data_IF_463334157705
#
_entry.id   IF_463334157705
#
_cell.length_a   1.000
_cell.length_b   1.000
_cell.length_c   1.000
_cell.angle_alpha   90.00
_cell.angle_beta   90.00
_cell.angle_gamma   90.00
#
_symmetry.space_group_name_H-M   'P 1'
#
loop_
_entity.id
_entity.type
_entity.pdbx_description
1 polymer ?
#
# COMPACT_ATOMS: atom_id res chain seq x y z
N UNK A 1 9.90 42.41 16.23
CA UNK A 1 8.65 41.35 15.32
C UNK A 1 8.79 41.86 13.95
N UNK A 2 8.01 43.12 13.69
CA UNK A 2 7.53 43.73 12.26
C UNK A 2 8.74 43.43 11.38
N UNK A 3 10.05 44.24 12.34
CA UNK A 3 10.88 44.41 11.19
C UNK A 3 11.35 43.38 10.46
N UNK A 4 11.53 41.92 11.27
CA UNK A 4 12.12 40.87 10.76
C UNK A 4 11.20 40.22 9.88
N UNK A 5 9.80 40.59 10.45
CA UNK A 5 8.50 39.44 8.90
C UNK A 5 8.72 40.42 7.91
N UNK A 6 9.53 41.79 7.68
CA UNK A 6 8.88 42.84 6.51
C UNK A 6 10.47 42.41 5.86
N UNK A 7 11.68 42.19 6.09
CA UNK A 7 12.70 41.60 5.40
C UNK A 7 12.89 40.22 5.13
N UNK A 8 12.09 39.32 5.54
CA UNK A 8 12.32 37.86 5.07
C UNK A 8 10.97 37.51 4.43
N UNK A 9 9.63 38.52 4.11
CA UNK A 9 8.92 37.90 3.64
C UNK A 9 9.05 37.08 2.30
N UNK A 10 9.82 37.79 1.55
CA UNK A 10 10.08 36.48 0.61
C UNK A 10 10.09 35.12 0.78
N UNK A 11 11.25 35.23 1.52
CA UNK A 11 11.68 33.86 1.96
C UNK A 11 10.51 32.77 2.76
N UNK A 12 9.78 33.26 3.74
CA UNK A 12 8.86 33.11 4.56
C UNK A 12 7.65 32.61 3.75
N UNK A 13 7.20 33.49 2.37
CA UNK A 13 6.76 32.93 1.13
C UNK A 13 6.82 31.54 0.58
N UNK A 14 8.15 31.64 0.11
CA UNK A 14 8.87 30.41 -0.56
C UNK A 14 8.59 29.09 0.41
N UNK A 15 9.07 29.34 1.38
CA UNK A 15 9.06 28.14 2.51
C UNK A 15 7.60 27.57 2.59
N UNK A 16 6.65 28.32 2.65
CA UNK A 16 5.37 27.80 2.86
C UNK A 16 5.22 27.61 1.78
N UNK A 17 5.01 28.17 0.46
CA UNK A 17 4.87 27.72 -0.42
C UNK A 17 4.96 26.00 -0.97
N UNK A 18 6.34 25.96 -0.51
CA UNK A 18 7.59 24.80 -0.78
C UNK A 18 6.68 23.80 -0.14
N UNK A 19 6.38 23.87 1.10
CA UNK A 19 5.99 23.32 2.36
C UNK A 19 5.01 22.88 1.58
N UNK A 20 4.20 23.93 1.28
CA UNK A 20 2.58 23.40 0.24
C UNK A 20 2.34 22.15 -0.22
N UNK A 21 3.29 23.20 -1.51
CA UNK A 21 3.34 22.21 -2.89
C UNK A 21 4.26 20.91 -2.51
N UNK A 22 5.28 20.94 -1.55
CA UNK A 22 6.30 19.46 -1.60
C UNK A 22 5.11 18.55 -0.65
N UNK A 23 4.27 18.55 0.08
CA UNK A 23 3.37 17.84 0.65
C UNK A 23 2.13 17.60 -0.24
N UNK A 24 1.95 17.87 -1.77
CA UNK A 24 1.16 17.94 -2.51
C UNK A 24 2.09 16.50 -3.68
N UNK A 25 3.08 16.57 -4.00
CA UNK A 25 4.06 16.02 -4.80
C UNK A 25 4.79 14.52 -4.53
N UNK A 26 4.70 14.69 -2.87
CA UNK A 26 6.00 13.23 -2.37
C UNK A 26 5.45 13.55 -0.79
N UNK A 27 5.21 11.89 -0.23
CA UNK A 27 5.08 11.88 1.07
C UNK A 27 5.78 10.75 1.51
N UNK A 28 6.05 10.66 2.64
CA UNK A 28 7.12 9.96 3.08
C UNK A 28 6.01 9.25 4.24
N UNK A 29 5.62 7.97 4.19
CA UNK A 29 4.49 6.74 4.58
C UNK A 29 5.75 6.01 5.60
N UNK A 30 5.64 6.13 7.00
CA UNK A 30 5.94 5.34 7.84
C UNK A 30 5.28 4.12 8.03
N UNK A 31 5.53 2.39 8.15
CA UNK A 31 4.50 1.51 7.47
C UNK A 31 4.45 1.00 9.16
N UNK A 32 3.30 1.23 10.06
CA UNK A 32 3.25 0.79 11.01
C UNK A 32 2.87 -0.66 11.44
N UNK A 33 1.98 -1.48 10.37
CA UNK A 33 1.77 -2.77 10.19
C UNK A 33 2.64 -4.01 9.43
N UNK A 34 2.13 -5.06 9.37
CA UNK A 34 2.88 -6.16 8.70
C UNK A 34 1.50 -6.58 7.57
N UNK A 35 0.77 -5.93 7.49
CA UNK A 35 -0.21 -6.29 6.28
C UNK A 35 0.51 -6.26 5.19
N UNK A 36 1.91 -5.73 4.90
CA UNK A 36 2.37 -5.63 3.47
C UNK A 36 3.65 -7.20 3.39
N UNK A 37 3.77 -7.53 4.84
CA UNK A 37 4.79 -8.68 4.35
C UNK A 37 4.47 -9.23 3.41
N UNK A 38 5.94 -10.13 2.91
CA UNK A 38 7.05 -9.39 2.94
C UNK A 38 7.46 -8.41 2.18
N UNK A 39 6.81 -7.45 1.29
CA UNK A 39 7.10 -6.94 0.75
C UNK A 39 7.48 -5.63 1.46
N UNK A 40 6.67 -5.01 2.25
CA UNK A 40 6.91 -3.83 3.23
C UNK A 40 6.85 -4.67 4.40
N UNK A 41 7.74 -4.09 6.01
CA UNK A 41 8.08 -4.57 6.68
C UNK A 41 7.61 -3.04 8.05
N UNK A 42 6.80 -3.55 9.19
CA UNK A 42 7.46 -2.67 9.96
C UNK A 42 8.47 -1.72 10.52
N UNK A 43 8.40 -0.48 10.45
CA UNK A 43 9.39 0.35 10.44
C UNK A 43 10.06 0.87 9.10
N UNK A 44 9.42 0.66 7.86
CA UNK A 44 9.77 0.63 6.49
C UNK A 44 9.69 2.48 6.34
N UNK A 45 9.77 2.88 6.00
CA UNK A 45 9.38 4.58 5.12
C UNK A 45 9.50 3.96 3.95
N UNK A 46 8.07 4.38 3.37
CA UNK A 46 7.97 4.11 1.76
C UNK A 46 7.97 6.02 1.22
N UNK A 47 8.75 6.27 0.00
CA UNK A 47 7.88 7.13 -1.15
C UNK A 47 6.98 6.90 -1.79
N UNK A 48 5.84 8.05 -1.11
CA UNK A 48 5.01 8.08 -1.77
C UNK A 48 4.76 9.16 -3.29
N UNK A 49 4.63 9.10 -4.59
CA UNK A 49 4.26 9.52 -5.68
C UNK A 49 2.70 9.64 -5.59
N UNK A 50 2.09 11.10 -5.26
CA UNK A 50 1.24 11.22 -5.12
C UNK A 50 0.47 12.07 -6.25
N UNK A 51 1.19 12.40 -7.37
CA UNK A 51 0.68 12.54 -8.48
C UNK A 51 1.04 11.68 -9.60
N UNK A 52 1.17 10.40 -9.10
CA UNK A 52 1.82 9.14 -9.93
C UNK A 52 -0.16 8.53 -10.68
N UNK A 53 -1.04 9.44 -10.29
CA UNK A 53 -2.51 8.87 -10.50
C UNK A 53 -3.16 10.70 -11.25
N UNK A 54 -3.29 11.60 -9.95
CA UNK A 54 -4.22 12.91 -10.22
C UNK A 54 -3.41 13.91 -9.32
N UNK A 55 -3.44 14.82 -10.29
CA UNK A 55 -3.01 16.01 -9.26
C UNK A 55 -3.66 16.70 -8.42
N UNK A 56 -3.92 16.59 -7.52
CA UNK A 56 -4.75 17.27 -6.51
C UNK A 56 -4.45 18.63 -5.46
N UNK A 57 -5.61 19.15 -5.55
CA UNK A 57 -5.63 20.58 -4.70
C UNK A 57 -4.88 20.15 -2.87
N UNK A 58 -3.81 21.03 -2.72
CA UNK A 58 -2.74 20.81 -1.65
C UNK A 58 -3.88 20.47 -0.44
N UNK A 59 -3.46 19.61 0.45
CA UNK A 59 -4.25 19.41 1.23
C UNK A 59 -5.89 18.88 1.29
N UNK A 60 -6.45 18.36 0.38
CA UNK A 60 -7.83 18.02 0.15
C UNK A 60 -7.30 16.72 -1.13
N UNK A 61 -9.20 16.34 -0.94
CA UNK A 61 -9.44 15.27 -1.92
C UNK A 61 -9.73 15.69 -3.19
N UNK A 62 -9.64 16.64 -3.34
CA UNK A 62 -10.08 17.52 -4.78
C UNK A 62 -8.77 16.91 -6.29
N UNK A 63 -9.49 16.70 -7.08
CA UNK A 63 -8.49 16.37 -8.17
C UNK A 63 -8.58 17.47 -9.33
N UNK A 64 -7.77 18.47 -9.93
CA UNK A 64 -7.35 19.21 -10.76
C UNK A 64 -7.55 18.74 -12.44
N UNK A 65 -6.66 17.23 -11.62
CA UNK A 65 -6.69 16.66 -13.47
C UNK A 65 -6.16 15.36 -13.16
N UNK A 66 -6.56 14.21 -13.97
CA UNK A 66 -6.00 12.75 -13.94
C UNK A 66 -5.09 12.69 -15.16
N UNK A 67 -3.96 12.00 -14.32
CA UNK A 67 -2.80 11.40 -15.29
C UNK A 67 -3.40 10.11 -15.95
N UNK A 68 -2.48 8.85 -14.87
CA UNK A 68 -2.43 7.89 -15.46
C UNK A 68 -3.68 7.00 -14.48
N UNK A 69 -3.89 6.31 -15.22
CA UNK A 69 -4.51 5.08 -14.34
C UNK A 69 -4.14 4.34 -13.12
N UNK A 70 -4.53 3.58 -12.45
CA UNK A 70 -3.85 2.83 -11.50
C UNK A 70 -3.58 1.42 -11.88
N UNK A 71 -2.83 0.29 -11.77
CA UNK A 71 -2.73 -0.51 -12.31
C UNK A 71 -2.97 -1.51 -11.24
N UNK A 72 -2.89 -2.78 -11.99
CA UNK A 72 -2.87 -3.97 -11.24
C UNK A 72 -1.30 -4.27 -10.67
N UNK A 73 -1.06 -4.59 -9.57
CA UNK A 73 0.10 -4.63 -8.45
C UNK A 73 0.92 -3.88 -8.71
N UNK A 74 0.18 -2.13 -8.68
CA UNK A 74 0.66 -1.28 -8.17
C UNK A 74 0.20 -0.95 -6.67
N UNK A 75 1.53 -0.78 -5.77
CA UNK A 75 0.87 -0.77 -4.37
C UNK A 75 0.41 0.71 -3.85
N UNK A 76 -0.41 1.04 -3.38
CA UNK A 76 -0.84 2.34 -3.37
C UNK A 76 -1.30 2.82 -1.70
N UNK A 77 -0.67 4.21 -1.20
CA UNK A 77 -1.78 4.56 -0.04
C UNK A 77 -2.82 5.37 -0.67
N UNK A 78 -3.94 5.10 0.45
CA UNK A 78 -5.21 5.08 0.44
C UNK A 78 -5.96 5.53 1.72
N UNK A 79 -7.14 5.99 1.38
CA UNK A 79 -7.79 6.27 2.74
C UNK A 79 -9.38 5.49 3.07
N UNK A 80 -8.99 4.86 3.66
CA UNK A 80 -10.23 3.35 3.85
C UNK A 80 -11.64 4.00 4.08
N UNK A 81 -12.27 3.76 2.91
CA UNK A 81 -13.77 3.87 2.78
C UNK A 81 -14.42 3.90 4.18
N UNK A 82 -14.25 2.99 4.90
CA UNK A 82 -14.94 2.42 5.98
C UNK A 82 -15.33 3.25 7.24
N UNK A 83 -13.88 3.62 7.78
CA UNK A 83 -13.38 4.29 8.91
C UNK A 83 -12.19 5.65 8.68
N UNK A 84 -12.30 5.65 7.66
CA UNK A 84 -10.81 7.32 7.31
C UNK A 84 -9.50 6.64 7.72
N UNK A 85 -9.36 5.51 7.74
CA UNK A 85 -8.02 4.82 8.29
C UNK A 85 -7.09 4.97 6.87
N UNK A 86 -5.77 5.48 7.00
CA UNK A 86 -4.45 5.79 6.51
C UNK A 86 -4.21 4.16 5.80
N UNK A 87 -4.21 3.33 4.81
CA UNK A 87 -3.68 1.69 4.44
C UNK A 87 -2.95 2.30 3.13
N UNK A 88 -2.46 1.25 3.13
CA UNK A 88 -1.01 0.51 1.99
C UNK A 88 -1.57 -0.70 1.46
N UNK A 89 -1.57 -1.01 0.48
CA UNK A 89 -2.36 -2.15 -0.13
C UNK A 89 -1.94 -2.01 -1.60
N UNK A 90 -2.14 -3.70 -2.12
CA UNK A 90 -2.03 -3.57 -3.61
C UNK A 90 -2.78 -3.69 -4.37
N UNK A 91 -3.01 -3.22 -5.35
CA UNK A 91 -4.20 -3.04 -6.42
C UNK A 91 -3.85 -4.71 -7.05
N UNK A 92 -5.19 -4.86 -6.77
CA UNK A 92 -5.58 -6.73 -7.73
C UNK A 92 -6.24 -6.53 -8.61
N UNK A 93 -7.60 -6.33 -8.64
CA UNK A 93 -8.13 -5.66 -9.62
C UNK A 93 -8.96 -3.91 -9.69
N UNK A 94 -8.81 -3.95 -11.59
CA UNK A 94 -9.50 -2.55 -11.71
C UNK A 94 -10.70 -2.05 -11.99
N UNK A 95 -11.10 -1.11 -12.49
CA UNK A 95 -12.40 -0.87 -12.74
C UNK A 95 -13.09 -1.86 -13.96
N UNK A 96 -13.93 -2.75 -13.82
CA UNK A 96 -14.43 -3.80 -14.79
C UNK A 96 -13.56 -5.40 -14.45
N UNK A 97 -12.77 -5.62 -14.04
CA UNK A 97 -12.12 -6.74 -13.66
C UNK A 97 -13.58 -7.67 -13.07
N UNK A 98 -13.26 -8.98 -12.94
CA UNK A 98 -14.32 -10.22 -12.35
C UNK A 98 -13.20 -11.09 -11.36
N UNK A 99 -13.45 -10.82 -9.86
CA UNK A 99 -12.11 -11.24 -9.31
C UNK A 99 -13.21 -12.08 -8.36
N UNK A 100 -12.57 -13.17 -7.73
CA UNK A 100 -12.98 -14.57 -7.10
C UNK A 100 -11.70 -14.99 -6.36
N UNK A 101 -11.91 -15.46 -5.13
CA UNK A 101 -10.90 -16.13 -4.13
C UNK A 101 -11.62 -17.51 -3.79
N UNK A 102 -10.88 -17.98 -4.19
CA UNK A 102 -11.32 -19.68 -4.19
C UNK A 102 -10.89 -20.65 -3.85
N UNK A 103 -10.48 -21.43 -2.59
CA UNK A 103 -9.36 -22.30 -2.20
C UNK A 103 -8.41 -21.93 -1.82
N UNK A 104 -8.17 -20.26 -1.81
CA UNK A 104 -7.18 -19.60 -1.71
C UNK A 104 -6.38 -19.11 -2.41
N UNK A 105 -6.90 -19.76 -3.81
CA UNK A 105 -6.61 -19.05 -5.07
C UNK A 105 -7.17 -18.40 -5.53
N UNK A 106 -6.55 -16.85 -5.91
CA UNK A 106 -6.74 -15.53 -6.49
C UNK A 106 -7.18 -15.96 -8.29
N UNK A 107 -8.19 -15.54 -8.38
CA UNK A 107 -8.98 -15.70 -9.84
C UNK A 107 -9.04 -13.92 -10.58
N UNK A 108 -8.48 -13.81 -11.66
CA UNK A 108 -8.55 -12.69 -12.05
C UNK A 108 -9.32 -12.57 -13.45
N UNK A 109 -10.60 -12.17 -13.84
CA UNK A 109 -11.00 -12.44 -15.30
C UNK A 109 -11.07 -13.90 -15.95
N UNK A 110 -11.27 -14.80 -14.79
CA UNK A 110 -11.62 -16.05 -15.18
C UNK A 110 -9.91 -17.08 -15.07
N UNK A 111 -9.29 -16.17 -15.22
CA UNK A 111 -7.44 -16.49 -14.72
C UNK A 111 -7.19 -16.66 -13.84
N UNK A 112 -6.45 -18.06 -13.16
CA UNK A 112 -6.16 -18.64 -11.83
C UNK A 112 -4.65 -18.15 -11.71
N UNK A 113 -4.31 -17.48 -10.55
CA UNK A 113 -2.93 -17.49 -9.61
C UNK A 113 -2.38 -18.40 -9.67
N UNK A 114 -0.92 -18.16 -10.02
CA UNK A 114 -0.03 -19.42 -10.08
C UNK A 114 0.85 -18.62 -8.70
N UNK A 115 1.51 -20.14 -7.98
CA UNK A 115 2.18 -19.95 -6.67
C UNK A 115 3.52 -20.86 -6.99
N UNK A 116 4.35 -20.37 -6.76
CA UNK A 116 5.67 -20.85 -7.03
C UNK A 116 6.25 -20.39 -5.44
N UNK A 117 7.48 -21.62 -5.23
CA UNK A 117 8.82 -20.91 -4.46
C UNK A 117 8.35 -21.23 -3.13
N UNK A 118 7.05 -21.89 -3.01
CA UNK A 118 6.58 -22.24 -1.83
C UNK A 118 7.37 -22.93 -0.09
N UNK A 119 7.63 -21.71 0.63
CA UNK A 119 8.91 -21.67 2.02
C UNK A 119 8.03 -21.67 3.26
N UNK A 120 8.45 -22.38 4.04
CA UNK A 120 7.67 -22.63 5.53
C UNK A 120 8.98 -21.17 6.23
N UNK A 121 7.71 -20.68 6.85
CA UNK A 121 7.93 -19.29 7.63
C UNK A 121 7.64 -19.68 8.98
N UNK A 122 8.29 -18.25 9.86
CA UNK A 122 7.62 -18.61 11.29
C UNK A 122 7.71 -17.08 11.25
N UNK A 123 6.39 -16.64 11.79
CA UNK A 123 6.32 -14.98 11.55
C UNK A 123 6.53 -14.43 12.90
N UNK A 124 6.69 -13.19 13.39
CA UNK A 124 6.21 -12.85 14.63
C UNK A 124 5.35 -11.58 14.95
N UNK A 125 4.20 -12.03 15.03
CA UNK A 125 2.86 -11.58 15.13
C UNK A 125 2.89 -10.59 16.35
N UNK A 126 3.01 -10.80 17.71
CA UNK A 126 2.83 -10.24 18.76
C UNK A 126 4.34 -10.61 19.39
N UNK A 127 4.70 -9.79 20.72
CA UNK A 127 5.01 -10.29 21.42
C UNK A 127 5.77 -11.44 21.87
N UNK A 128 7.10 -11.50 21.35
CA UNK A 128 7.73 -13.28 21.60
C UNK A 128 6.99 -14.28 20.97
N UNK A 129 5.74 -14.03 20.20
CA UNK A 129 5.22 -15.56 19.57
C UNK A 129 5.08 -15.85 18.43
N UNK A 130 5.67 -16.51 17.76
CA UNK A 130 5.99 -16.89 16.14
C UNK A 130 5.11 -17.66 15.52
N UNK A 131 4.31 -17.82 15.02
CA UNK A 131 3.25 -18.49 14.49
C UNK A 131 3.44 -19.03 12.54
N UNK A 132 3.66 -20.43 12.80
CA UNK A 132 3.74 -20.79 11.33
C UNK A 132 3.09 -19.83 10.11
N UNK A 133 3.80 -19.91 9.15
CA UNK A 133 3.33 -19.75 7.84
C UNK A 133 4.15 -19.98 6.73
N UNK A 134 3.27 -19.40 5.33
CA UNK A 134 3.80 -20.14 4.13
C UNK A 134 3.95 -18.70 3.30
N UNK A 135 5.35 -18.37 3.00
CA UNK A 135 5.95 -17.38 1.99
C UNK A 135 5.78 -18.12 0.96
N UNK A 136 5.35 -17.31 -0.38
CA UNK A 136 5.12 -17.85 -2.01
C UNK A 136 5.17 -16.68 -2.73
N UNK A 137 5.33 -16.59 -4.03
CA UNK A 137 5.44 -16.30 -5.59
C UNK A 137 4.21 -15.87 -5.47
N UNK A 138 3.46 -15.19 -5.65
CA UNK A 138 1.93 -15.25 -7.08
C UNK A 138 2.04 -14.18 -8.36
N UNK A 139 1.63 -15.25 -9.12
CA UNK A 139 2.18 -14.56 -10.30
C UNK A 139 0.37 -14.89 -10.91
N UNK A 140 0.28 -13.73 -11.53
CA UNK A 140 -1.28 -13.03 -12.07
C UNK A 140 -1.26 -12.35 -13.18
N UNK A 141 -1.24 -13.04 -14.39
CA UNK A 141 -1.18 -11.98 -16.05
C UNK A 141 0.45 -12.29 -15.88
N UNK A 142 1.11 -10.70 -15.95
CA UNK A 142 2.52 -10.61 -15.81
C UNK A 142 3.10 -10.03 -15.45
N UNK A 143 2.17 -10.18 -13.83
CA UNK A 143 2.52 -9.20 -12.12
C UNK A 143 3.03 -10.62 -11.31
N UNK A 144 4.07 -10.63 -10.99
CA UNK A 144 4.59 -11.38 -9.54
C UNK A 144 4.79 -10.77 -8.59
N UNK A 145 4.53 -11.08 -7.10
CA UNK A 145 5.19 -10.64 -6.70
C UNK A 145 4.84 -11.74 -4.84
N UNK A 146 5.84 -11.61 -3.92
CA UNK A 146 6.18 -12.04 -2.61
C UNK A 146 4.86 -12.25 -2.53
N UNK A 147 3.97 -13.38 -1.43
CA UNK A 147 2.97 -12.88 -1.20
C UNK A 147 3.01 -13.71 0.62
N UNK A 148 2.14 -14.17 1.69
CA UNK A 148 2.42 -14.85 2.72
C UNK A 148 1.22 -15.55 3.31
N UNK A 149 0.79 -16.55 3.39
CA UNK A 149 -0.53 -16.96 4.20
C UNK A 149 0.12 -17.48 5.78
N UNK A 150 -0.80 -17.17 6.70
CA UNK A 150 -0.60 -17.82 8.00
C UNK A 150 -1.87 -18.15 8.51
N UNK A 151 -1.94 -19.94 7.75
CA UNK A 151 -3.20 -20.92 8.48
C UNK A 151 -3.65 -20.57 9.81
N UNK A 152 -3.04 -20.46 11.23
CA UNK A 152 -3.71 -20.32 12.31
C UNK A 152 -3.99 -19.09 12.27
N UNK A 153 -4.06 -17.74 11.36
CA UNK A 153 -4.61 -16.66 11.81
C UNK A 153 -6.25 -16.77 11.47
N UNK A 154 -7.01 -16.12 11.64
CA UNK A 154 -8.64 -16.03 11.35
C UNK A 154 -8.67 -15.03 10.59
N UNK A 155 -8.59 -15.35 9.25
CA UNK A 155 -9.31 -14.59 7.73
C UNK A 155 -10.25 -14.65 6.84
N UNK A 156 -11.27 -14.17 5.75
CA UNK A 156 -11.38 -13.98 4.79
C UNK A 156 -10.94 -14.87 3.60
N UNK A 157 -10.80 -16.20 3.38
CA UNK A 157 -9.90 -16.71 2.53
C UNK A 157 -10.59 -17.02 1.04
N UNK A 158 -11.88 -16.61 1.52
CA UNK A 158 -12.93 -16.90 -0.04
C UNK A 158 -13.69 -15.53 -0.32
N UNK A 159 -13.79 -15.17 -1.32
CA UNK A 159 -14.74 -14.09 -1.78
C UNK A 159 -15.33 -14.57 -3.08
N UNK A 160 -16.36 -13.26 -3.42
CA UNK A 160 -16.56 -13.16 -4.78
C UNK A 160 -17.63 -14.28 -5.65
N UNK A 161 -18.03 -14.15 -6.76
CA UNK A 161 -17.31 -13.44 -7.71
C UNK A 161 -17.63 -11.94 -7.64
N UNK A 162 -16.91 -11.40 -7.64
CA UNK A 162 -17.20 -9.72 -7.37
C UNK A 162 -16.89 -9.01 -8.46
N UNK A 163 -17.84 -8.42 -9.06
CA UNK A 163 -17.32 -7.40 -10.29
C UNK A 163 -16.50 -5.72 -9.89
N UNK A 164 -15.61 -5.49 -9.92
CA UNK A 164 -14.88 -4.27 -9.48
C UNK A 164 -15.78 -2.86 -10.47
N UNK A 165 -16.49 -2.40 -9.91
CA UNK A 165 -16.67 -0.63 -10.16
C UNK A 165 -15.94 0.03 -11.11
N UNK A 166 -17.06 0.65 -11.96
CA UNK A 166 -16.38 1.78 -12.26
C UNK A 166 -15.38 2.71 -11.41
N UNK A 167 -14.43 3.53 -11.38
CA UNK A 167 -13.76 4.43 -10.67
C UNK A 167 -13.54 3.48 -9.16
N UNK A 168 -13.29 2.26 -9.10
CA UNK A 168 -12.70 1.78 -7.89
C UNK A 168 -11.96 0.42 -8.21
N UNK A 169 -11.26 0.36 -7.07
CA UNK A 169 -10.09 -0.36 -7.12
C UNK A 169 -10.43 -1.55 -5.76
N UNK A 170 -9.93 -3.15 -6.66
CA UNK A 170 -10.17 -3.74 -5.25
C UNK A 170 -8.47 -3.99 -4.92
N UNK A 171 -8.25 -4.33 -3.53
CA UNK A 171 -7.09 -4.14 -2.96
C UNK A 171 -6.91 -5.55 -1.86
N UNK A 172 -5.79 -6.21 -2.26
CA UNK A 172 -4.95 -6.83 -1.18
C UNK A 172 -4.19 -6.41 -0.35
N UNK A 173 -3.76 -7.12 0.64
CA UNK A 173 -2.52 -7.31 1.08
C UNK A 173 -1.55 -8.27 0.71
N UNK A 174 -0.34 -8.29 0.81
CA UNK A 174 0.73 -9.12 0.49
C UNK A 174 0.21 -10.27 1.75
N UNK A 175 0.11 -10.12 3.00
CA UNK A 175 0.01 -10.84 3.80
C UNK A 175 -1.05 -11.41 4.42
N UNK A 176 -1.36 -12.72 2.87
CA UNK A 176 -3.15 -12.49 2.64
C UNK A 176 -4.30 -12.72 4.42
N UNK A 177 -3.54 -13.46 5.58
CA UNK A 177 -4.17 -13.44 6.44
C UNK A 177 -4.48 -12.43 7.32
N UNK A 178 -2.90 -11.46 6.92
CA UNK A 178 -3.00 -10.63 8.60
C UNK A 178 -3.17 -8.70 7.73
N UNK A 179 -4.34 -8.86 7.30
CA UNK A 179 -4.60 -8.05 6.34
C UNK A 179 -6.16 -7.43 6.36
N UNK A 180 -6.15 -5.99 6.68
CA UNK A 180 -7.25 -5.51 6.68
C UNK A 180 -7.61 -4.98 5.15
N UNK A 181 -7.68 -5.28 4.25
CA UNK A 181 -8.39 -5.03 2.59
C UNK A 181 -9.85 -5.09 2.39
N UNK A 182 -9.68 -5.37 0.84
CA UNK A 182 -11.22 -5.05 0.54
C UNK A 182 -11.93 -6.28 0.27
N UNK A 183 -11.62 -7.41 1.25
CA UNK A 183 -12.16 -8.00 1.47
C UNK A 183 -13.32 -7.83 2.94
N UNK A 184 -12.39 -6.73 3.62
CA UNK A 184 -13.38 -6.57 5.13
C UNK A 184 -14.14 -5.29 4.84
N UNK A 185 -13.17 -3.85 3.61
CA UNK A 185 -13.92 -2.60 3.74
C UNK A 185 -14.60 -2.12 2.45
N UNK A 186 -13.89 -3.33 1.59
CA UNK A 186 -14.97 -3.23 -0.01
C UNK A 186 -14.23 -2.76 -1.27
N UNK A 187 -14.56 -2.33 -2.21
CA UNK A 187 -14.02 -0.95 -2.87
C UNK A 187 -13.62 0.25 -2.35
N UNK A 188 -12.39 0.36 -3.18
CA UNK A 188 -11.79 1.68 -2.76
C UNK A 188 -11.92 2.72 -3.72
N UNK A 189 -12.63 3.65 -3.90
CA UNK A 189 -12.93 4.83 -4.86
C UNK A 189 -11.40 5.23 -5.09
N UNK A 190 -11.78 6.03 -6.63
CA UNK A 190 -10.20 6.80 -6.99
C UNK A 190 -9.93 8.01 -6.20
N UNK A 191 -10.86 8.60 -6.20
CA UNK A 191 -10.67 9.73 -5.29
C UNK A 191 -9.99 9.67 -3.77
N UNK A 192 -10.22 8.51 -3.27
CA UNK A 192 -9.69 8.12 -2.07
C UNK A 192 -8.36 7.32 -1.98
N UNK A 193 -7.29 7.24 -3.33
CA UNK A 193 -5.76 7.35 -3.72
C UNK A 193 -5.30 8.24 -3.45
N UNK A 194 -4.02 7.89 -2.38
CA UNK A 194 -3.53 8.75 -1.77
C UNK A 194 -2.22 9.04 -2.88
N UNK A 195 -1.77 7.97 -3.53
CA UNK A 195 -0.53 7.89 -4.51
C UNK A 195 0.28 7.31 -4.27
N UNK A 196 1.06 6.23 -4.90
CA UNK A 196 2.05 5.06 -5.78
C UNK A 196 2.91 5.07 -4.58
N UNK A 197 3.41 3.95 -3.74
CA UNK A 197 4.34 4.09 -3.25
C UNK A 197 5.39 3.35 -4.00
N UNK A 198 6.87 3.39 -4.27
CA UNK A 198 7.78 3.12 -4.98
C UNK A 198 8.68 3.08 -4.71
N UNK A 199 9.34 3.15 -3.66
CA UNK A 199 10.99 3.10 -3.01
C UNK A 199 10.73 3.15 -1.41
N UNK A 200 11.69 2.30 -0.47
CA UNK A 200 11.63 2.68 0.77
C UNK A 200 13.48 3.52 0.65
N UNK A 201 12.85 4.02 1.70
CA UNK A 201 14.15 5.12 1.86
C UNK A 201 14.37 5.32 3.53
N UNK A 202 13.99 5.05 3.97
CA UNK A 202 14.55 4.46 5.59
C UNK A 202 13.53 2.97 6.01
N UNK A 203 14.58 2.24 6.70
CA UNK A 203 13.96 0.93 7.68
C UNK A 203 14.64 0.97 8.78
N UNK A 204 13.62 0.76 9.70
CA UNK A 204 14.42 -0.33 11.31
C UNK A 204 13.67 -1.02 11.85
N UNK A 205 14.49 -1.93 12.85
CA UNK A 205 13.93 -3.22 13.11
C UNK A 205 12.97 -2.33 14.39
N UNK A 206 11.85 -1.51 14.08
CA UNK A 206 10.98 -1.10 15.23
C UNK A 206 10.38 -1.91 16.62
N UNK A 207 10.36 -3.30 16.24
CA UNK A 207 9.49 -4.38 16.80
C UNK A 207 10.74 -4.96 17.86
N UNK A 208 11.58 -4.97 17.37
CA UNK A 208 13.20 -5.18 18.06
C UNK A 208 14.13 -4.61 18.98
N UNK A 209 15.01 -4.08 18.10
CA UNK A 209 16.24 -3.82 18.88
C UNK A 209 16.30 -2.71 17.92
N UNK A 210 15.46 -1.90 17.17
CA UNK A 210 15.68 -0.40 16.93
C UNK A 210 17.02 -0.33 15.64
N UNK A 211 17.64 -1.42 15.59
CA UNK A 211 18.99 -1.43 14.29
C UNK A 211 17.70 -1.32 12.81
N UNK A 212 18.91 0.06 12.33
CA UNK A 212 18.92 0.57 11.04
C UNK A 212 19.10 -0.32 9.83
N UNK A 213 17.57 -0.95 9.12
CA UNK A 213 17.83 -1.91 8.03
C UNK A 213 18.37 -1.41 6.89
N UNK A 214 19.64 -1.39 7.00
CA UNK A 214 20.78 -0.10 5.30
C UNK A 214 20.13 -1.22 4.33
N UNK A 215 20.09 -2.75 4.23
CA UNK A 215 19.81 -3.07 2.84
C UNK A 215 18.44 -3.08 2.33
N UNK A 216 17.61 -2.43 3.09
CA UNK A 216 16.35 -1.90 2.46
C UNK A 216 16.27 -0.56 1.68
N UNK A 217 17.31 0.00 2.19
CA UNK A 217 17.24 1.80 1.26
C UNK A 217 17.27 1.46 -0.23
N UNK A 218 16.58 2.00 -0.88
CA UNK A 218 16.30 2.61 -2.24
C UNK A 218 15.74 0.95 -2.59
N UNK A 219 15.10 -0.12 -1.87
CA UNK A 219 14.54 -1.22 -2.60
C UNK A 219 13.36 -1.17 -2.94
N UNK A 220 13.05 -1.22 -4.58
CA UNK A 220 11.89 -0.86 -5.13
C UNK A 220 10.59 -1.90 -4.32
N UNK A 221 9.89 -1.25 -4.61
CA UNK A 221 8.45 -2.13 -4.11
C UNK A 221 7.96 -2.31 -5.64
N UNK A 222 8.14 -3.48 -6.08
CA UNK A 222 7.40 -3.93 -7.19
C UNK A 222 6.76 -5.04 -7.04
#
# INVERSE_FOLDING_TARGET
MRRFLSQYRYAILFWLCFGVFRTSLADWNPIPSGSMRPTLLEGDVVLVNRVAYDLKVPLTDIALAHFNNPQRGDVVTFTSPKDGVRLIKRIVGIPGDTLEMKDEVLWVNGHPAVYQDAQAINELVAAGESIPGIRLTERVDNREHSIQFMPQVRALRNFGPVVVPADSYFMLGDNRDNSADSRYIGFVPRRLLIGRAHHIVASAQILDNWMPRFRRFGASIL
#
